data_IF_581539513571
#
_entry.id   IF_581539513571
#
_cell.length_a   1.000
_cell.length_b   1.000
_cell.length_c   1.000
_cell.angle_alpha   90.00
_cell.angle_beta   90.00
_cell.angle_gamma   90.00
#
_symmetry.space_group_name_H-M   'P 1'
#
loop_
_entity.id
_entity.type
_entity.pdbx_description
1 polymer ?
#
# COMPACT_ATOMS: atom_id res chain seq x y z
N UNK A 1 -13.36 -8.57 6.48
CA UNK A 1 -11.64 -8.56 7.33
C UNK A 1 -11.90 -7.99 8.58
N UNK A 2 -12.97 -7.00 9.03
CA UNK A 2 -13.10 -6.55 10.28
C UNK A 2 -12.91 -7.76 11.78
N UNK A 3 -13.88 -8.54 11.15
CA UNK A 3 -13.47 -9.94 12.66
C UNK A 3 -12.28 -10.31 12.67
N UNK A 4 -11.41 -11.05 11.37
CA UNK A 4 -9.99 -11.35 11.12
C UNK A 4 -9.01 -10.35 12.31
N UNK A 5 -9.05 -8.63 11.62
CA UNK A 5 -8.08 -8.04 12.59
C UNK A 5 -8.92 -8.10 14.13
N UNK A 6 -10.03 -7.80 14.15
CA UNK A 6 -10.47 -8.27 15.47
C UNK A 6 -9.61 -9.11 16.52
N UNK A 7 -10.22 -10.36 15.49
CA UNK A 7 -9.22 -11.82 16.79
C UNK A 7 -7.66 -11.45 16.51
N UNK A 8 -7.14 -10.89 15.53
CA UNK A 8 -5.53 -10.83 15.60
C UNK A 8 -5.42 -9.80 17.09
N UNK A 9 -5.87 -8.84 17.08
CA UNK A 9 -6.00 -7.74 18.20
C UNK A 9 -6.04 -8.35 19.76
N UNK A 10 -7.02 -9.33 19.59
CA UNK A 10 -7.09 -9.99 20.71
C UNK A 10 -6.09 -11.37 20.82
N UNK A 11 -5.63 -11.78 20.26
CA UNK A 11 -4.80 -12.84 20.22
C UNK A 11 -3.52 -12.11 20.91
N UNK A 12 -3.09 -11.18 19.69
CA UNK A 12 -2.07 -10.17 20.62
C UNK A 12 -1.60 -9.59 21.79
N UNK A 13 -3.13 -9.00 22.08
CA UNK A 13 -3.42 -8.77 23.78
C UNK A 13 -3.53 -9.88 24.86
N UNK A 14 -3.76 -10.70 24.46
CA UNK A 14 -3.91 -11.86 25.26
C UNK A 14 -2.43 -12.72 25.73
N UNK A 15 -1.69 -12.64 24.66
CA UNK A 15 -0.28 -12.63 24.54
C UNK A 15 0.59 -11.95 25.25
N UNK A 16 0.10 -10.32 25.06
CA UNK A 16 0.83 -9.58 26.12
C UNK A 16 0.21 -9.67 27.12
N UNK A 17 -0.93 -9.58 28.09
CA UNK A 17 -1.22 -9.58 29.03
C UNK A 17 -0.93 -11.15 29.93
N UNK A 18 -0.68 -12.13 29.05
CA UNK A 18 -0.17 -13.38 29.63
C UNK A 18 1.34 -13.29 29.64
N UNK A 19 2.18 -12.45 28.66
CA UNK A 19 3.29 -12.48 29.01
C UNK A 19 4.19 -11.15 30.41
N UNK A 20 3.00 -10.44 30.67
CA UNK A 20 3.53 -9.48 31.86
C UNK A 20 3.09 -10.20 32.61
N UNK A 21 2.41 -10.96 32.94
CA UNK A 21 1.89 -11.77 33.93
C UNK A 21 2.69 -13.28 34.41
N UNK A 22 3.88 -13.79 33.48
CA UNK A 22 4.22 -15.18 33.84
C UNK A 22 5.82 -14.32 34.03
N UNK A 23 5.82 -12.91 33.42
CA UNK A 23 7.07 -12.24 33.85
C UNK A 23 7.31 -11.54 35.05
N UNK A 24 6.32 -11.32 35.57
CA UNK A 24 5.82 -10.54 36.90
C UNK A 24 6.98 -10.82 37.88
N UNK A 25 8.50 -10.53 37.50
CA UNK A 25 9.85 -10.50 38.87
C UNK A 25 10.06 -9.25 38.83
N UNK A 26 9.90 -8.72 39.98
CA UNK A 26 10.31 -7.57 40.28
C UNK A 26 12.33 -7.74 40.23
N UNK A 27 12.74 -7.49 39.81
CA UNK A 27 14.15 -7.04 39.95
C UNK A 27 14.75 -5.97 40.43
N UNK A 28 15.33 -5.54 42.03
CA UNK A 28 15.43 -4.50 42.41
C UNK A 28 17.22 -4.06 41.65
N UNK A 29 17.01 -2.70 40.64
CA UNK A 29 17.83 -1.97 40.31
C UNK A 29 18.74 -1.31 40.90
N UNK A 30 19.56 -1.06 41.44
CA UNK A 30 20.55 0.21 42.70
C UNK A 30 20.82 0.87 42.02
N UNK A 31 19.84 2.17 42.06
CA UNK A 31 20.08 3.48 41.31
C UNK A 31 21.28 4.15 41.53
N UNK A 32 21.32 4.00 42.74
CA UNK A 32 22.09 5.22 43.71
C UNK A 32 22.96 4.87 45.22
N UNK A 33 24.05 4.90 45.49
CA UNK A 33 24.39 4.60 46.80
C UNK A 33 24.27 6.12 47.53
N UNK A 34 23.29 5.98 48.51
CA UNK A 34 23.08 7.19 49.55
C UNK A 34 24.36 7.20 50.63
N UNK A 35 25.01 8.25 50.91
CA UNK A 35 25.81 8.75 51.89
C UNK A 35 25.52 7.97 52.98
N UNK A 36 24.97 7.11 53.07
CA UNK A 36 24.44 6.00 54.85
C UNK A 36 24.85 4.91 54.62
N UNK A 37 25.16 4.37 53.39
CA UNK A 37 25.09 2.90 52.81
C UNK A 37 24.20 2.03 52.47
N UNK A 38 22.91 3.26 52.46
CA UNK A 38 22.18 2.43 51.74
C UNK A 38 21.71 2.40 49.92
N UNK A 39 21.50 1.45 49.46
CA UNK A 39 20.86 1.69 48.26
C UNK A 39 19.43 2.23 47.86
N UNK A 40 19.59 3.28 47.15
CA UNK A 40 17.48 3.20 46.53
C UNK A 40 17.87 2.25 45.33
N UNK A 41 16.87 1.33 46.22
CA UNK A 41 16.18 0.01 45.77
C UNK A 41 14.86 0.44 44.34
N UNK A 42 14.73 0.58 43.18
CA UNK A 42 13.35 0.64 42.61
C UNK A 42 13.58 -0.98 41.69
N UNK A 43 12.37 -1.39 42.14
CA UNK A 43 11.88 -2.57 41.50
C UNK A 43 11.22 -2.52 40.45
N UNK A 44 11.91 -2.63 38.88
CA UNK A 44 11.34 -2.69 37.62
C UNK A 44 11.11 -3.93 37.49
N UNK A 45 9.96 -3.96 36.71
CA UNK A 45 8.82 -5.04 36.55
C UNK A 45 9.77 -5.68 35.64
N UNK A 46 10.54 -6.79 35.34
CA UNK A 46 10.87 -7.18 34.00
C UNK A 46 10.23 -7.25 33.09
N UNK A 47 9.09 -8.05 32.98
CA UNK A 47 7.86 -8.24 31.96
C UNK A 47 7.82 -6.87 31.01
N UNK A 48 7.06 -5.69 31.95
CA UNK A 48 7.20 -4.49 30.97
C UNK A 48 8.32 -4.04 30.41
N UNK A 49 9.78 -4.08 30.73
CA UNK A 49 11.28 -3.89 29.85
C UNK A 49 10.55 -4.67 28.80
N UNK A 50 10.29 -6.38 29.12
CA UNK A 50 10.26 -7.15 28.12
C UNK A 50 9.48 -7.10 26.84
N UNK A 51 8.44 -6.94 27.45
CA UNK A 51 7.61 -6.55 26.75
C UNK A 51 7.69 -4.65 25.55
N UNK A 52 8.19 -4.13 25.96
CA UNK A 52 8.65 -2.38 25.04
C UNK A 52 9.28 -3.24 24.54
N UNK A 53 10.75 -4.28 24.45
CA UNK A 53 11.54 -4.78 23.32
C UNK A 53 10.85 -5.77 22.73
N UNK A 54 9.91 -6.44 23.22
CA UNK A 54 8.87 -7.49 21.52
C UNK A 54 8.30 -6.56 21.17
N UNK A 55 7.56 -5.55 21.69
CA UNK A 55 6.86 -4.54 20.73
C UNK A 55 7.73 -3.73 19.67
N UNK A 56 9.51 -3.56 20.08
CA UNK A 56 9.81 -2.63 19.80
C UNK A 56 10.72 -3.44 18.40
N UNK A 57 10.62 -5.02 18.66
CA UNK A 57 10.67 -5.53 17.56
C UNK A 57 9.97 -5.86 16.56
N UNK A 58 8.49 -6.05 16.61
CA UNK A 58 7.34 -6.37 16.33
C UNK A 58 6.82 -4.89 15.72
N UNK A 59 6.82 -4.45 16.08
CA UNK A 59 5.97 -2.77 15.48
C UNK A 59 6.83 -1.99 14.26
N UNK A 60 8.86 -1.92 14.34
CA UNK A 60 8.87 -1.75 12.97
C UNK A 60 8.90 -2.57 11.96
N UNK A 61 8.37 -3.52 11.90
CA UNK A 61 8.42 -5.23 10.92
C UNK A 61 6.92 -4.96 10.51
N UNK A 62 5.90 -4.69 11.10
CA UNK A 62 4.90 -4.71 10.81
C UNK A 62 3.74 -3.18 10.33
N UNK A 63 4.57 -2.26 10.81
CA UNK A 63 4.59 -1.33 10.44
C UNK A 63 5.31 -1.23 8.62
N UNK A 64 6.14 -1.51 8.44
CA UNK A 64 7.14 -1.80 7.46
C UNK A 64 5.64 -2.81 6.18
N UNK A 65 5.38 -3.98 6.74
CA UNK A 65 4.54 -5.00 5.79
C UNK A 65 3.21 -3.62 5.60
N UNK A 66 3.01 -3.53 7.02
CA UNK A 66 1.63 -2.37 6.52
C UNK A 66 1.22 -1.30 5.19
N UNK A 67 2.49 -0.94 5.46
CA UNK A 67 3.47 0.51 4.41
C UNK A 67 2.53 -0.36 3.04
N UNK A 68 4.08 -1.76 2.81
CA UNK A 68 3.96 -1.85 1.77
C UNK A 68 2.39 -2.08 0.74
N UNK A 69 1.65 -2.83 1.85
CA UNK A 69 0.27 -3.33 1.63
C UNK A 69 -0.51 -1.99 1.11
N UNK A 70 -0.54 -1.13 1.25
CA UNK A 70 -0.42 0.47 1.70
C UNK A 70 -0.52 0.62 -0.13
N UNK A 71 1.38 0.68 -0.15
CA UNK A 71 1.48 0.95 -1.87
C UNK A 71 0.74 0.25 -2.56
N UNK A 72 0.72 -1.31 -2.46
CA UNK A 72 0.44 -1.97 -3.23
C UNK A 72 -0.94 -1.54 -3.78
N UNK A 73 -1.69 -2.05 -2.84
CA UNK A 73 -2.99 -1.38 -3.20
C UNK A 73 -3.75 -0.09 -3.97
N UNK A 74 -2.86 1.15 -3.56
CA UNK A 74 -2.57 2.31 -4.22
C UNK A 74 -2.43 2.20 -5.63
N UNK A 75 -1.44 1.34 -6.01
CA UNK A 75 -0.42 1.17 -7.15
C UNK A 75 -1.66 0.49 -8.12
N UNK A 76 -2.30 -0.95 -7.48
CA UNK A 76 -3.00 -1.29 -8.10
C UNK A 76 -4.45 -0.47 -8.87
N UNK A 77 -5.04 0.24 -7.62
CA UNK A 77 -6.32 1.59 -7.54
C UNK A 77 -5.78 2.54 -9.48
N UNK A 78 -4.60 3.00 -9.06
CA UNK A 78 -4.03 3.64 -10.30
C UNK A 78 -4.10 2.98 -11.61
N UNK A 79 -3.80 2.00 -11.56
CA UNK A 79 -3.90 0.98 -12.73
C UNK A 79 -5.20 0.81 -13.02
N UNK A 80 -5.87 0.70 -12.30
CA UNK A 80 -7.34 0.06 -13.05
C UNK A 80 -8.41 1.50 -13.41
N UNK A 81 -7.49 2.17 -12.99
CA UNK A 81 -8.07 3.74 -13.18
C UNK A 81 -7.73 4.31 -14.79
N UNK A 82 -6.04 3.60 -15.04
CA UNK A 82 -5.62 3.75 -16.19
C UNK A 82 -6.18 2.85 -17.70
N UNK A 83 -6.69 1.76 -16.78
CA UNK A 83 -7.00 0.98 -17.90
C UNK A 83 -8.70 1.15 -18.30
N UNK A 84 -8.79 1.85 -16.93
CA UNK A 84 -10.77 2.72 -17.35
C UNK A 84 -10.59 3.63 -18.40
N UNK A 85 -9.78 4.19 -18.08
CA UNK A 85 -9.61 5.93 -18.95
C UNK A 85 -8.97 5.41 -20.55
N UNK A 86 -8.11 4.84 -20.56
CA UNK A 86 -7.82 4.31 -21.89
C UNK A 86 -8.89 3.10 -22.53
N UNK A 87 -9.91 2.42 -21.79
CA UNK A 87 -11.16 2.35 -22.04
C UNK A 87 -12.08 3.12 -22.85
N UNK A 88 -12.22 4.15 -22.50
CA UNK A 88 -12.82 5.43 -23.19
C UNK A 88 -13.22 4.86 -24.19
N UNK A 89 -14.37 5.36 -24.92
CA UNK A 89 -14.89 5.01 -26.48
C UNK A 89 -13.65 6.21 -27.16
N UNK A 90 -13.27 5.70 -28.02
CA UNK A 90 -13.25 6.86 -29.16
C UNK A 90 -14.46 7.81 -29.58
N UNK A 91 -14.27 8.42 -29.85
CA UNK A 91 -15.96 9.49 -30.34
C UNK A 91 -16.14 8.94 -31.41
N UNK A 92 -17.37 8.20 -31.73
CA UNK A 92 -17.58 7.89 -33.00
C UNK A 92 -17.95 9.48 -34.03
N UNK A 93 -16.89 9.34 -34.48
CA UNK A 93 -16.58 10.78 -35.52
C UNK A 93 -17.87 10.53 -36.23
N UNK A 94 -18.99 11.24 -36.51
CA UNK A 94 -20.32 11.08 -37.51
C UNK A 94 -19.33 11.16 -38.82
N UNK A 95 -20.11 9.92 -39.63
CA UNK A 95 -19.23 9.91 -41.16
C UNK A 95 -20.27 10.66 -41.68
N UNK A 96 -19.59 11.75 -42.25
CA UNK A 96 -19.86 12.89 -43.16
C UNK A 96 -20.34 12.27 -44.33
N UNK A 97 -21.29 12.09 -45.02
CA UNK A 97 -21.68 11.36 -46.27
C UNK A 97 -21.32 11.48 -47.40
N UNK A 98 -20.83 11.07 -48.62
CA UNK A 98 -20.03 10.93 -49.67
C UNK A 98 -20.83 12.92 -50.16
N UNK A 99 -19.52 13.28 -50.21
CA UNK A 99 -19.62 14.71 -51.42
C UNK A 99 -20.09 14.29 -52.87
N UNK A 100 -21.07 14.74 -53.05
CA UNK A 100 -21.08 14.91 -54.85
C UNK A 100 -20.06 15.21 -55.71
N UNK A 101 -19.65 14.22 -56.34
CA UNK A 101 -18.62 14.22 -57.44
C UNK A 101 -18.68 15.23 -58.39
N UNK A 102 -17.70 16.51 -58.15
CA UNK A 102 -17.12 17.50 -59.10
C UNK A 102 -16.62 16.78 -59.96
N UNK A 103 -17.06 16.32 -61.16
CA UNK A 103 -16.21 15.87 -62.45
C UNK A 103 -15.21 17.38 -63.23
N UNK A 104 -14.22 17.38 -62.57
CA UNK A 104 -13.20 17.99 -63.22
C UNK A 104 -13.32 17.22 -64.65
N UNK A 105 -13.48 18.30 -65.18
CA UNK A 105 -12.97 17.50 -66.85
C UNK A 105 -11.61 17.97 -67.12
N UNK A 106 -10.76 17.08 -66.86
CA UNK A 106 -9.35 16.69 -67.66
C UNK A 106 -9.46 15.92 -69.14
N UNK A 107 -9.24 16.84 -69.87
CA UNK A 107 -9.36 16.45 -71.11
C UNK A 107 -8.19 15.45 -71.28
N UNK A 108 -8.30 14.29 -71.77
CA UNK A 108 -7.12 13.50 -72.23
C UNK A 108 -7.30 13.64 -73.88
N UNK A 109 -6.10 14.52 -74.44
CA UNK A 109 -6.36 14.29 -76.00
C UNK A 109 -5.61 12.46 -76.18
N UNK A 110 -6.50 12.43 -77.34
CA UNK A 110 -6.02 10.65 -77.52
C UNK A 110 -5.54 10.69 -78.70
N UNK A 111 -4.37 10.85 -78.69
CA UNK A 111 -3.03 10.30 -79.74
C UNK A 111 -3.72 8.97 -80.48
N UNK A 112 -4.22 8.94 -81.91
CA UNK A 112 -4.89 8.18 -82.12
C UNK A 112 -3.68 8.20 -83.73
N UNK A 113 -3.23 6.10 -83.07
CA UNK A 113 -2.07 5.96 -84.16
C UNK A 113 -2.91 5.16 -85.31
N UNK A 114 -3.07 5.59 -86.52
CA UNK A 114 -3.02 4.94 -87.49
C UNK A 114 -3.85 3.22 -87.77
N UNK A 115 -4.80 3.53 -88.87
CA UNK A 115 -5.18 2.45 -89.58
C UNK A 115 -5.59 2.93 -90.77
N UNK A 116 -5.90 2.91 -92.27
CA UNK A 116 -6.10 3.04 -93.05
C UNK A 116 -6.67 4.15 -93.63
#
# INVERSE_FOLDING_TARGET
MQIIRTISWVVITAILVAFIAINWTTVAVNFWPLNNGNYLHFEWPVGVIALIFFAFGMLPVWLYLRAVRWRLNRRIETLEKSLQATATPTPIVPSAAPAPTATQGATFDTYSPKDL
#
